data_IF_654097346048
#
_entry.id   IF_654097346048
#
_cell.length_a   1.000
_cell.length_b   1.000
_cell.length_c   1.000
_cell.angle_alpha   90.00
_cell.angle_beta   90.00
_cell.angle_gamma   90.00
#
_symmetry.space_group_name_H-M   'P 1'
#
loop_
_entity.id
_entity.type
_entity.pdbx_description
1 polymer ?
#
# COMPACT_ATOMS: atom_id res chain seq x y z
N UNK A 1 -22.03 -19.64 53.71
CA UNK A 1 -21.32 -19.06 54.99
C UNK A 1 -20.43 -18.11 54.12
N UNK A 2 -20.98 -16.82 54.93
CA UNK A 2 -20.28 -14.83 54.40
C UNK A 2 -20.03 -15.23 53.08
N UNK A 3 -20.54 -13.62 52.59
CA UNK A 3 -20.25 -13.09 51.40
C UNK A 3 -19.25 -11.73 52.24
N UNK A 4 -18.54 -11.09 51.39
CA UNK A 4 -17.58 -9.67 51.72
C UNK A 4 -18.09 -9.11 50.24
N UNK A 5 -18.69 -7.86 50.69
CA UNK A 5 -19.41 -6.74 50.68
C UNK A 5 -18.57 -5.80 50.67
N UNK A 6 -18.62 -5.09 49.07
CA UNK A 6 -17.89 -4.14 48.71
C UNK A 6 -18.11 -2.76 49.68
N UNK A 7 -17.33 -1.51 49.42
CA UNK A 7 -18.36 -0.51 49.36
C UNK A 7 -17.42 1.00 48.22
N UNK A 8 -18.54 0.82 47.17
CA UNK A 8 -18.73 1.98 46.57
C UNK A 8 -17.93 3.57 47.74
N UNK A 9 -17.27 4.17 46.86
CA UNK A 9 -17.00 5.98 47.37
C UNK A 9 -16.65 6.81 46.17
N UNK A 10 -18.04 7.24 46.28
CA UNK A 10 -17.99 8.92 45.54
C UNK A 10 -16.94 9.80 45.90
N UNK A 11 -16.27 10.30 44.53
CA UNK A 11 -15.40 11.38 44.99
C UNK A 11 -15.62 12.39 43.94
N UNK A 12 -16.92 13.13 44.11
CA UNK A 12 -17.33 15.01 43.84
C UNK A 12 -16.63 15.45 44.03
N UNK A 13 -15.56 15.95 43.17
CA UNK A 13 -15.05 17.78 43.46
C UNK A 13 -14.73 18.85 42.27
N UNK A 14 -15.78 19.11 41.36
CA UNK A 14 -15.72 20.24 40.69
C UNK A 14 -14.68 21.89 41.52
N UNK A 15 -13.86 22.21 40.37
CA UNK A 15 -13.62 23.20 41.14
C UNK A 15 -13.07 24.23 39.70
N UNK A 16 -14.00 24.64 39.15
CA UNK A 16 -13.86 26.50 38.29
C UNK A 16 -13.29 26.94 38.73
N UNK A 17 -12.35 27.64 37.75
CA UNK A 17 -11.66 29.12 38.34
C UNK A 17 -11.12 29.51 36.65
N UNK A 18 -11.78 30.13 36.18
CA UNK A 18 -11.92 31.56 35.77
C UNK A 18 -10.65 32.26 35.55
N UNK A 19 -10.57 32.53 34.17
CA UNK A 19 -10.00 34.52 33.48
C UNK A 19 -8.57 34.87 34.53
N UNK A 20 -7.88 34.91 33.39
CA UNK A 20 -7.54 36.06 32.95
C UNK A 20 -6.43 36.26 32.64
N UNK A 21 -6.26 37.08 30.83
CA UNK A 21 -5.77 38.04 30.37
C UNK A 21 -4.58 38.17 29.88
N UNK A 22 -4.68 38.68 28.55
CA UNK A 22 -4.21 39.74 28.05
C UNK A 22 -3.07 39.96 27.39
N UNK A 23 -3.32 40.02 26.26
CA UNK A 23 -2.36 40.66 25.39
C UNK A 23 -0.47 40.99 25.88
N UNK A 24 0.18 39.94 24.83
CA UNK A 24 1.19 41.09 24.58
C UNK A 24 1.47 41.10 22.74
N UNK A 25 1.58 41.59 22.22
CA UNK A 25 1.87 41.72 20.80
C UNK A 25 3.26 42.63 20.86
N UNK A 26 3.82 41.80 19.88
CA UNK A 26 4.86 42.38 18.81
C UNK A 26 6.31 41.93 18.45
N UNK A 27 6.17 41.71 17.18
CA UNK A 27 7.26 41.64 16.19
C UNK A 27 8.29 40.71 16.02
N UNK A 28 8.85 40.83 14.92
CA UNK A 28 10.22 40.66 14.29
C UNK A 28 10.10 38.96 14.16
N UNK A 29 10.26 38.59 12.79
CA UNK A 29 10.69 38.86 11.40
C UNK A 29 12.38 38.28 12.03
N UNK A 30 12.62 37.02 11.23
CA UNK A 30 13.62 37.06 10.65
C UNK A 30 13.24 35.17 9.90
N UNK A 31 13.69 35.61 8.49
CA UNK A 31 13.41 34.29 7.49
C UNK A 31 14.49 32.90 7.46
N UNK A 32 14.74 31.96 7.85
CA UNK A 32 15.11 30.95 7.62
C UNK A 32 14.52 29.95 6.26
N UNK A 33 15.53 29.66 5.26
CA UNK A 33 15.15 28.63 4.84
C UNK A 33 15.46 27.53 5.35
N UNK A 34 15.21 26.21 5.29
CA UNK A 34 14.91 24.72 5.70
C UNK A 34 14.01 23.71 4.92
N UNK A 35 14.87 23.42 4.40
CA UNK A 35 14.15 22.24 3.15
C UNK A 35 12.94 21.72 3.68
N UNK A 36 12.36 21.30 2.70
CA UNK A 36 10.68 20.28 2.62
C UNK A 36 11.42 19.17 2.92
N UNK A 37 10.86 18.95 4.03
CA UNK A 37 10.56 16.85 4.20
C UNK A 37 8.82 17.42 3.66
N UNK A 38 8.94 17.04 2.65
CA UNK A 38 7.45 16.32 2.03
C UNK A 38 7.38 15.70 2.56
N UNK A 39 6.33 15.30 3.44
CA UNK A 39 5.51 14.52 4.10
C UNK A 39 4.49 14.67 3.31
N UNK A 40 4.33 13.86 2.16
CA UNK A 40 3.15 13.10 1.30
C UNK A 40 2.34 12.24 2.52
N UNK A 41 1.59 13.33 3.23
CA UNK A 41 0.44 12.95 3.92
C UNK A 41 -0.78 12.11 2.96
N UNK A 42 -0.67 11.15 1.99
CA UNK A 42 -1.73 10.70 1.30
C UNK A 42 -2.88 9.97 2.50
N UNK A 43 -3.80 10.30 2.78
CA UNK A 43 -4.55 10.55 2.96
C UNK A 43 -5.80 9.76 1.65
N UNK A 44 -5.37 8.72 1.29
CA UNK A 44 -5.78 7.66 0.35
C UNK A 44 -6.84 7.31 0.26
N UNK A 45 -8.39 7.83 -0.47
CA UNK A 45 -9.18 7.39 -0.11
C UNK A 45 -9.51 6.29 -1.19
N UNK A 46 -9.62 5.25 -0.98
CA UNK A 46 -9.30 3.78 -2.11
C UNK A 46 -10.20 3.97 -3.01
N UNK A 47 -9.57 4.27 -4.26
CA UNK A 47 -10.30 3.83 -5.76
C UNK A 47 -10.00 4.77 -6.53
N UNK A 48 -9.35 5.80 -7.09
CA UNK A 48 -9.21 6.57 -8.58
C UNK A 48 -7.59 6.84 -8.26
N UNK A 49 -6.73 6.72 -7.22
CA UNK A 49 -5.55 7.75 -7.54
C UNK A 49 -4.86 6.92 -8.33
N UNK A 50 -4.33 6.83 -9.50
CA UNK A 50 -3.09 6.36 -10.44
C UNK A 50 -1.96 6.63 -9.70
N UNK A 51 -0.82 5.92 -9.00
CA UNK A 51 0.33 6.54 -8.23
C UNK A 51 1.30 6.29 -9.31
N UNK A 52 2.44 7.03 -10.09
CA UNK A 52 3.39 6.52 -11.06
C UNK A 52 4.77 6.96 -10.37
N UNK A 53 5.54 5.46 -10.18
CA UNK A 53 6.95 5.73 -9.40
C UNK A 53 7.59 6.30 -10.98
N UNK A 54 8.88 6.16 -9.90
CA UNK A 54 10.05 6.90 -11.49
C UNK A 54 10.43 5.98 -12.16
N UNK A 55 10.11 4.61 -11.85
CA UNK A 55 10.44 3.96 -13.04
C UNK A 55 9.49 3.72 -13.98
N UNK A 56 8.48 4.12 -14.01
CA UNK A 56 7.74 4.46 -15.07
C UNK A 56 6.12 3.16 -14.78
N UNK A 57 6.23 2.66 -13.51
CA UNK A 57 5.11 1.64 -13.29
C UNK A 57 4.28 2.54 -12.44
N UNK A 58 2.68 2.09 -13.00
CA UNK A 58 1.50 2.91 -12.52
C UNK A 58 0.68 1.59 -11.81
N UNK A 59 0.31 2.68 -10.76
CA UNK A 59 -0.53 1.35 -9.76
C UNK A 59 -1.70 2.05 -8.76
N UNK A 60 -3.04 1.28 -8.88
CA UNK A 60 -3.60 1.75 -8.52
C UNK A 60 -3.98 0.89 -6.83
N UNK A 61 -4.40 1.24 -5.67
CA UNK A 61 -4.85 0.84 -4.64
C UNK A 61 -6.07 1.11 -4.54
N UNK A 62 -6.46 -0.29 -4.85
CA UNK A 62 -8.57 -0.66 -4.99
C UNK A 62 -8.91 -0.86 -3.63
N UNK A 63 -7.92 -1.76 -3.04
CA UNK A 63 -8.66 -2.02 -1.36
C UNK A 63 -7.05 -1.92 -0.79
N UNK A 64 -6.79 -1.15 0.36
CA UNK A 64 -5.68 -0.72 1.50
C UNK A 64 -5.95 -1.67 2.38
N UNK A 65 -5.07 -3.08 2.49
CA UNK A 65 -4.61 -3.61 3.35
C UNK A 65 -4.46 -3.74 5.14
N UNK A 66 -5.43 -4.39 5.83
CA UNK A 66 -4.95 -4.04 7.11
C UNK A 66 -3.86 -5.25 7.71
N UNK A 67 -3.46 -5.65 7.26
CA UNK A 67 -2.36 -7.06 7.53
C UNK A 67 -1.32 -6.05 7.46
N UNK A 68 -0.07 -7.07 8.06
CA UNK A 68 1.45 -6.82 7.52
C UNK A 68 2.16 -6.20 6.18
N UNK A 69 2.83 -5.03 6.16
CA UNK A 69 3.20 -4.54 5.26
C UNK A 69 4.11 -5.48 3.90
N UNK A 70 4.42 -5.75 3.09
CA UNK A 70 5.08 -6.54 2.03
C UNK A 70 6.38 -5.72 2.37
N UNK A 71 7.56 -6.56 2.54
CA UNK A 71 9.25 -5.58 2.50
C UNK A 71 9.88 -6.88 1.93
N UNK A 72 10.99 -5.67 0.85
CA UNK A 72 12.24 -6.67 0.36
C UNK A 72 12.25 -8.03 1.18
N UNK A 73 12.37 -9.14 0.63
CA UNK A 73 13.24 -10.18 1.30
C UNK A 73 11.95 -11.05 1.64
N UNK A 74 10.43 -10.62 2.01
CA UNK A 74 9.39 -11.36 2.92
C UNK A 74 9.11 -12.22 1.01
N UNK A 75 8.80 -13.67 1.88
CA UNK A 75 7.96 -14.71 0.86
C UNK A 75 6.88 -13.95 1.06
N UNK A 76 5.94 -13.76 -0.05
CA UNK A 76 4.88 -13.63 -0.26
C UNK A 76 3.49 -14.50 -1.44
N UNK A 77 2.54 -14.41 -0.94
CA UNK A 77 1.58 -15.43 -1.30
C UNK A 77 0.68 -14.50 -2.04
N UNK A 78 0.38 -14.40 -3.35
CA UNK A 78 -1.04 -13.09 -3.77
C UNK A 78 -1.64 -14.04 -4.69
N UNK A 79 -2.85 -13.69 -5.10
CA UNK A 79 -3.76 -14.14 -6.16
C UNK A 79 -3.38 -12.86 -7.34
N UNK A 80 -3.38 -13.39 -8.14
CA UNK A 80 -3.31 -11.94 -9.76
C UNK A 80 -4.07 -12.79 -10.54
N UNK A 81 -4.62 -11.95 -11.18
CA UNK A 81 -4.96 -11.45 -12.58
C UNK A 81 -4.17 -10.96 -13.81
N UNK A 82 -3.63 -11.31 -15.00
CA UNK A 82 -2.89 -10.65 -15.74
C UNK A 82 -3.68 -10.60 -17.20
N UNK A 83 -3.99 -9.77 -17.79
CA UNK A 83 -4.42 -9.23 -18.42
C UNK A 83 -3.68 -7.93 -19.70
N UNK A 84 -3.52 -8.26 -20.82
CA UNK A 84 -3.35 -7.47 -22.06
C UNK A 84 -3.95 -5.91 -21.93
N UNK A 85 -3.61 -4.73 -22.84
CA UNK A 85 -3.98 -3.36 -23.32
C UNK A 85 -5.68 -3.91 -23.77
N UNK A 86 -5.48 -5.13 -24.56
CA UNK A 86 -7.01 -5.48 -25.01
C UNK A 86 -7.84 -6.05 -24.23
N UNK A 87 -7.47 -6.28 -22.96
CA UNK A 87 -8.57 -6.73 -22.18
C UNK A 87 -8.09 -8.58 -21.82
N UNK A 88 -7.49 -8.82 -23.04
CA UNK A 88 -7.53 -9.72 -23.34
C UNK A 88 -6.53 -10.68 -21.97
N UNK A 89 -7.20 -11.63 -21.08
CA UNK A 89 -7.05 -12.16 -19.89
C UNK A 89 -5.58 -13.67 -20.31
N UNK A 90 -4.45 -13.28 -20.17
CA UNK A 90 -3.16 -14.36 -20.56
C UNK A 90 -3.02 -15.08 -19.39
N UNK A 91 -3.07 -14.80 -17.85
CA UNK A 91 -2.62 -15.81 -16.72
C UNK A 91 -3.73 -14.98 -15.93
N UNK A 92 -3.79 -16.36 -14.81
CA UNK A 92 -4.52 -16.10 -13.33
C UNK A 92 -4.83 -17.41 -12.40
N UNK A 93 -3.77 -16.90 -11.45
CA UNK A 93 -3.87 -18.08 -10.49
C UNK A 93 -5.28 -18.15 -9.59
N UNK A 94 -6.63 -17.50 -9.82
CA UNK A 94 -7.46 -17.98 -9.54
C UNK A 94 -8.14 -19.17 -10.80
N UNK A 95 -7.53 -19.37 -12.15
CA UNK A 95 -8.09 -20.49 -13.03
C UNK A 95 -7.89 -21.46 -12.25
N UNK A 96 -6.51 -21.78 -11.18
CA UNK A 96 -5.52 -22.69 -11.05
C UNK A 96 -5.99 -23.26 -9.36
N UNK A 97 -6.96 -22.16 -9.12
CA UNK A 97 -7.25 -21.93 -7.39
C UNK A 97 -6.05 -22.51 -6.25
N UNK A 98 -4.96 -21.60 -6.79
CA UNK A 98 -3.58 -21.83 -6.29
C UNK A 98 -3.09 -20.72 -6.22
N UNK A 99 -2.77 -19.95 -4.96
CA UNK A 99 -1.96 -19.10 -4.66
C UNK A 99 -0.52 -19.02 -5.37
N UNK A 100 -0.25 -18.01 -5.86
CA UNK A 100 1.19 -18.03 -6.12
C UNK A 100 2.35 -17.38 -4.96
N UNK A 101 3.30 -17.83 -4.93
CA UNK A 101 3.78 -17.31 -3.94
C UNK A 101 5.40 -17.31 -4.51
N UNK A 102 6.11 -16.03 -3.63
CA UNK A 102 7.45 -15.77 -4.77
C UNK A 102 8.10 -14.65 -3.60
N UNK A 103 9.32 -14.91 -3.37
CA UNK A 103 10.20 -13.73 -2.56
C UNK A 103 10.31 -12.32 -3.37
N UNK A 104 10.02 -11.36 -2.61
CA UNK A 104 9.77 -10.52 -2.64
C UNK A 104 11.01 -9.48 -2.96
N UNK A 105 11.69 -8.88 -4.67
CA UNK A 105 12.57 -7.86 -4.55
C UNK A 105 13.95 -8.92 -4.78
N UNK A 106 14.11 -9.99 -4.93
CA UNK A 106 15.12 -10.85 -5.43
C UNK A 106 15.48 -11.32 -7.02
N UNK A 107 14.14 -10.62 -7.75
CA UNK A 107 14.00 -11.22 -9.03
C UNK A 107 13.58 -12.50 -9.65
N UNK A 108 13.00 -13.22 -8.82
CA UNK A 108 12.14 -13.97 -9.18
C UNK A 108 10.92 -13.62 -10.20
N UNK A 109 10.78 -12.31 -10.00
CA UNK A 109 9.11 -11.97 -10.70
C UNK A 109 9.47 -10.61 -11.88
N UNK A 110 9.00 -10.54 -12.71
CA UNK A 110 9.40 -9.11 -13.61
C UNK A 110 9.56 -7.98 -12.17
N UNK A 111 10.41 -7.07 -12.92
CA UNK A 111 10.68 -5.98 -11.95
C UNK A 111 9.43 -4.89 -11.50
N UNK A 112 8.06 -5.07 -12.87
CA UNK A 112 7.35 -4.55 -11.99
C UNK A 112 6.39 -4.99 -11.03
N UNK A 113 6.84 -6.07 -10.49
CA UNK A 113 5.98 -6.86 -9.46
C UNK A 113 6.91 -6.71 -8.52
N UNK A 114 8.27 -6.85 -8.46
CA UNK A 114 9.13 -6.70 -7.14
C UNK A 114 8.48 -4.80 -6.95
N UNK A 115 8.39 -4.16 -7.60
CA UNK A 115 8.26 -2.84 -7.40
C UNK A 115 6.77 -2.48 -7.02
N UNK A 116 6.06 -3.36 -7.38
CA UNK A 116 4.44 -2.74 -7.38
C UNK A 116 3.85 -3.65 -6.09
N UNK A 117 4.37 -4.70 -5.76
CA UNK A 117 3.83 -5.39 -4.40
C UNK A 117 4.67 -5.13 -2.92
N UNK A 118 5.88 -4.52 -3.61
CA UNK A 118 6.22 -3.44 -2.09
C UNK A 118 5.05 -2.56 -1.66
N UNK A 119 5.22 -2.83 -0.29
CA UNK A 119 4.37 -1.92 0.60
C UNK A 119 2.92 -2.38 0.30
N UNK A 120 2.61 -3.61 -0.31
CA UNK A 120 0.96 -3.61 -0.07
C UNK A 120 1.16 -4.22 1.05
N UNK A 121 0.00 -4.27 2.12
CA UNK A 121 -0.90 -4.83 2.99
C UNK A 121 -1.26 -5.88 2.81
N UNK A 122 -1.16 -6.82 3.85
CA UNK A 122 -2.14 -8.44 3.58
C UNK A 122 -3.36 -7.91 3.89
N UNK A 123 -4.58 -8.55 2.88
CA UNK A 123 -5.65 -8.07 2.36
C UNK A 123 -5.60 -6.99 1.48
N UNK A 124 -4.99 -6.75 0.87
CA UNK A 124 -4.83 -5.38 -0.18
C UNK A 124 -5.10 -5.82 -1.08
N UNK A 125 -5.64 -4.89 -2.26
CA UNK A 125 -5.69 -5.33 -3.94
C UNK A 125 -5.25 -4.40 -4.00
N UNK A 126 -4.78 -4.21 -5.17
CA UNK A 126 -4.05 -3.18 -6.22
C UNK A 126 -3.70 -4.20 -7.56
N UNK A 127 -3.95 -2.77 -8.61
CA UNK A 127 -3.88 -3.15 -9.64
C UNK A 127 -2.62 -2.33 -10.40
N UNK A 128 -1.47 -2.71 -11.00
CA UNK A 128 -0.57 -2.71 -11.60
C UNK A 128 -0.78 -3.01 -13.30
N UNK A 129 -0.53 -1.62 -13.72
CA UNK A 129 -0.07 -1.03 -15.20
C UNK A 129 1.11 -1.30 -15.64
N UNK A 130 1.96 -1.90 -16.30
CA UNK A 130 3.14 -2.73 -16.19
C UNK A 130 3.96 -2.21 -17.69
N UNK A 131 4.62 -1.28 -17.57
CA UNK A 131 5.07 -1.22 -18.90
C UNK A 131 6.04 -2.29 -19.26
N UNK A 132 5.96 -2.20 -20.51
CA UNK A 132 6.89 -3.13 -21.23
C UNK A 132 8.39 -3.72 -20.94
N UNK A 133 9.23 -2.10 -20.67
CA UNK A 133 10.26 -2.21 -20.04
C UNK A 133 10.70 -2.93 -18.83
N UNK A 134 9.30 -2.63 -17.84
CA UNK A 134 9.54 -3.43 -16.19
C UNK A 134 8.78 -5.17 -16.32
N UNK A 135 8.42 -5.56 -17.74
CA UNK A 135 7.77 -6.70 -17.80
C UNK A 135 8.66 -7.80 -18.66
N UNK A 136 8.40 -7.89 -19.80
CA UNK A 136 8.70 -8.61 -20.70
C UNK A 136 10.01 -7.96 -22.06
N UNK A 137 9.40 -7.08 -22.02
CA UNK A 137 10.11 -5.94 -23.35
C UNK A 137 9.96 -6.28 -24.46
N UNK A 138 10.66 -6.38 -25.33
CA UNK A 138 10.76 -6.25 -27.19
C UNK A 138 11.11 -8.13 -27.51
N UNK A 139 11.03 -8.93 -26.17
CA UNK A 139 11.04 -10.57 -26.56
C UNK A 139 9.22 -10.73 -26.44
N UNK A 140 8.58 -10.16 -25.76
CA UNK A 140 7.51 -10.51 -25.01
C UNK A 140 7.60 -12.13 -24.35
N UNK A 141 6.07 -12.79 -24.26
CA UNK A 141 6.37 -13.84 -23.61
C UNK A 141 5.56 -15.07 -24.77
N UNK A 142 6.75 -15.97 -25.59
CA UNK A 142 6.11 -16.99 -26.37
C UNK A 142 4.89 -17.11 -26.39
N UNK A 143 3.87 -17.08 -27.47
CA UNK A 143 2.68 -17.18 -28.07
C UNK A 143 1.67 -16.57 -27.39
N UNK A 144 2.00 -15.48 -26.14
CA UNK A 144 0.47 -15.14 -25.49
C UNK A 144 1.06 -13.99 -25.23
N UNK A 145 1.79 -13.16 -24.74
CA UNK A 145 2.54 -11.64 -24.63
C UNK A 145 2.90 -11.48 -25.76
N UNK A 146 2.22 -10.42 -26.66
CA UNK A 146 3.37 -9.36 -27.92
C UNK A 146 4.75 -8.86 -27.57
N UNK A 147 5.59 -8.59 -28.62
CA UNK A 147 6.42 -7.68 -27.86
C UNK A 147 5.77 -6.45 -27.50
N UNK A 148 6.46 -5.36 -26.72
CA UNK A 148 6.84 -4.10 -26.16
C UNK A 148 5.00 -4.08 -25.52
N UNK A 149 3.99 -5.29 -25.31
CA UNK A 149 3.24 -4.90 -24.54
C UNK A 149 3.06 -4.55 -22.94
N UNK A 150 2.37 -3.63 -23.05
CA UNK A 150 2.16 -2.69 -21.32
C UNK A 150 0.98 -4.04 -20.56
N UNK A 151 1.29 -4.77 -19.61
CA UNK A 151 0.50 -5.71 -18.77
C UNK A 151 -0.32 -4.85 -17.87
N UNK A 152 -1.26 -4.90 -17.50
CA UNK A 152 -2.10 -4.99 -16.33
C UNK A 152 -2.48 -6.46 -15.62
N UNK A 153 -2.07 -6.05 -14.40
CA UNK A 153 -2.46 -6.64 -13.35
C UNK A 153 -2.67 -6.31 -11.78
N UNK A 154 -4.26 -7.52 -11.94
CA UNK A 154 -4.88 -7.27 -10.62
C UNK A 154 -4.52 -8.28 -9.47
N UNK A 155 -3.68 -7.50 -8.26
CA UNK A 155 -2.79 -8.70 -7.40
C UNK A 155 -4.23 -8.25 -6.04
N UNK A 156 -4.08 -9.85 -5.34
CA UNK A 156 -4.55 -9.14 -3.76
C UNK A 156 -3.46 -9.73 -3.09
N UNK A 157 -3.11 -9.55 -2.01
CA UNK A 157 -1.87 -9.70 -1.36
C UNK A 157 -2.36 -10.45 -0.37
N UNK A 158 -2.48 -12.02 -0.18
CA UNK A 158 -3.32 -13.29 0.52
C UNK A 158 -2.39 -13.57 2.43
N UNK A 159 -1.35 -13.32 1.97
CA UNK A 159 -0.12 -13.64 3.00
C UNK A 159 1.38 -13.33 2.97
N UNK A 160 1.73 -12.91 3.88
CA UNK A 160 3.80 -13.06 4.27
C UNK A 160 4.46 -14.46 4.57
N UNK A 161 5.10 -14.44 4.55
CA UNK A 161 6.12 -15.52 5.00
C UNK A 161 7.50 -15.29 5.16
N UNK A 162 7.93 -15.86 5.93
CA UNK A 162 9.43 -15.54 6.21
C UNK A 162 10.31 -16.82 5.95
#
# INVERSE_FOLDING_TARGET
MTPFTTPFTTGLAARLRTLACLLYMATCFTAACAAGASQDNATTTAGDTVITTASGLKYIDVEVGTGQTAEKGMLVQVHYTGRLTDGTKFDSSLDRNQPFAFTLGVGQVIQGWDEGVAGMKVGGKRQLIIPSELAYGARGAAGVIPPNAELTFDVELLGLGR
#
